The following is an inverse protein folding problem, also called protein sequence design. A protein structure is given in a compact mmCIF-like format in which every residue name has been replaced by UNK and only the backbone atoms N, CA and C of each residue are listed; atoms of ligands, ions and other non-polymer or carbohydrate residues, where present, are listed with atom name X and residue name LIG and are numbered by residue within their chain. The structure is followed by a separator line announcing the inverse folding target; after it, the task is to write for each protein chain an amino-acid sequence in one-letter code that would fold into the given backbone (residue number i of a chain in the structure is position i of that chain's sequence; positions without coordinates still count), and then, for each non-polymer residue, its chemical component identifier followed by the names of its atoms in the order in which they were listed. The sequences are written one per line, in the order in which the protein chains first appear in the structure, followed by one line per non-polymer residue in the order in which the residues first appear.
data_IF_828694717845
#
_entry.id   IF_828694717845
#
_cell.length_a   1.000
_cell.length_b   1.000
_cell.length_c   1.000
_cell.angle_alpha   90.00
_cell.angle_beta   90.00
_cell.angle_gamma   90.00
#
_symmetry.space_group_name_H-M   'P 1'
#
loop_
_entity.id
_entity.type
_entity.pdbx_description
1 polymer ?
#
# COMPACT_ATOMS: atom_id res chain seq x y z
N UNK A 1 34.27 -16.44 29.28
CA UNK A 1 33.01 -16.86 28.49
C UNK A 1 33.43 -18.09 28.73
N UNK A 2 32.59 -19.35 29.51
CA UNK A 2 32.44 -20.77 29.20
C UNK A 2 32.30 -20.87 27.35
N UNK A 3 32.58 -21.09 26.52
CA UNK A 3 32.75 -21.78 24.98
C UNK A 3 31.28 -22.83 25.39
N UNK A 4 30.18 -22.71 25.08
CA UNK A 4 29.16 -23.92 25.10
C UNK A 4 29.73 -24.72 23.39
N UNK A 5 30.18 -26.11 24.44
CA UNK A 5 30.54 -27.04 22.98
C UNK A 5 29.16 -27.51 22.55
N UNK A 6 28.96 -27.05 21.43
CA UNK A 6 27.75 -27.03 20.81
C UNK A 6 27.80 -28.68 19.68
N UNK A 7 29.09 -29.16 19.90
CA UNK A 7 29.02 -30.84 19.29
C UNK A 7 28.56 -31.57 20.34
N UNK A 8 28.48 -31.39 21.71
CA UNK A 8 27.80 -32.02 22.89
C UNK A 8 26.45 -31.22 22.92
N UNK A 9 26.14 -30.24 22.80
CA UNK A 9 24.47 -29.81 22.89
C UNK A 9 23.81 -30.33 21.79
N UNK A 10 24.18 -30.49 20.50
CA UNK A 10 23.45 -30.75 19.51
C UNK A 10 22.96 -32.05 19.62
N UNK A 11 23.46 -33.37 20.27
CA UNK A 11 22.99 -34.34 20.88
C UNK A 11 22.16 -34.13 22.12
N UNK A 12 20.73 -34.16 21.55
CA UNK A 12 19.44 -33.72 22.54
C UNK A 12 18.46 -32.75 22.11
N UNK A 13 19.22 -31.86 20.92
CA UNK A 13 18.42 -30.46 20.85
C UNK A 13 17.07 -30.97 19.81
N UNK A 14 16.33 -30.21 20.01
CA UNK A 14 15.14 -30.06 19.46
C UNK A 14 15.55 -29.87 17.89
N UNK A 15 14.70 -30.77 16.81
CA UNK A 15 14.96 -29.93 15.46
C UNK A 15 14.70 -28.55 15.35
N UNK A 16 14.21 -27.76 15.64
CA UNK A 16 13.46 -26.63 15.93
C UNK A 16 14.84 -25.76 16.25
N UNK A 17 14.82 -25.85 17.25
CA UNK A 17 16.74 -25.59 17.90
C UNK A 17 17.67 -25.36 17.41
N UNK A 18 18.42 -26.94 16.50
CA UNK A 18 19.19 -26.92 15.28
C UNK A 18 19.11 -25.90 14.27
N UNK A 19 17.47 -25.98 13.70
CA UNK A 19 17.47 -25.11 12.65
C UNK A 19 17.72 -23.82 13.05
N UNK A 20 17.09 -23.29 14.16
CA UNK A 20 17.35 -21.82 14.65
C UNK A 20 18.87 -21.24 14.47
N UNK A 21 19.78 -21.98 15.23
CA UNK A 21 21.27 -22.14 15.44
C UNK A 21 21.79 -21.82 13.93
N UNK A 22 21.49 -22.81 12.76
CA UNK A 22 22.00 -22.97 11.53
C UNK A 22 21.34 -21.67 10.63
N UNK A 23 20.09 -21.48 11.28
CA UNK A 23 19.61 -19.90 10.18
C UNK A 23 20.77 -18.64 11.09
N UNK A 24 20.69 -18.55 12.10
CA UNK A 24 21.36 -17.43 13.02
C UNK A 24 22.68 -17.33 12.53
N UNK A 25 23.41 -18.40 12.13
CA UNK A 25 24.76 -18.83 11.74
C UNK A 25 25.04 -18.28 10.20
N UNK A 26 24.16 -18.80 9.40
CA UNK A 26 23.86 -18.11 8.04
C UNK A 26 23.32 -16.76 8.32
N UNK A 27 22.28 -16.35 9.00
CA UNK A 27 22.32 -15.03 8.65
C UNK A 27 23.39 -13.92 8.91
N UNK A 28 24.39 -14.57 10.17
CA UNK A 28 25.21 -13.69 10.49
C UNK A 28 26.75 -13.51 8.90
N UNK A 29 26.32 -14.74 9.14
CA UNK A 29 27.65 -15.31 7.60
C UNK A 29 26.86 -13.86 6.18
N UNK A 30 25.74 -14.25 6.45
CA UNK A 30 25.13 -12.97 5.34
C UNK A 30 25.62 -11.35 5.63
N UNK A 31 25.28 -11.25 6.80
CA UNK A 31 25.76 -9.33 7.36
C UNK A 31 27.10 -9.50 7.04
N UNK A 32 27.95 -10.48 7.58
CA UNK A 32 29.74 -10.47 7.69
C UNK A 32 30.52 -10.37 5.93
N UNK A 33 29.45 -10.82 4.79
CA UNK A 33 30.20 -11.17 3.34
C UNK A 33 30.78 -12.68 3.77
N UNK A 34 30.44 -13.69 4.30
CA UNK A 34 31.29 -15.13 4.81
C UNK A 34 32.17 -15.08 5.62
N UNK A 35 32.59 -14.05 6.20
CA UNK A 35 33.46 -13.43 7.08
C UNK A 35 33.55 -14.16 8.85
N UNK A 36 32.14 -13.94 9.25
CA UNK A 36 31.66 -14.30 10.57
C UNK A 36 30.86 -15.62 10.84
N UNK A 37 30.88 -16.72 11.44
CA UNK A 37 30.04 -17.03 11.35
C UNK A 37 29.72 -17.53 13.23
N UNK A 38 28.68 -17.72 13.84
CA UNK A 38 28.19 -18.22 15.07
C UNK A 38 28.76 -19.82 15.26
N UNK A 39 28.71 -20.40 13.86
CA UNK A 39 29.31 -21.89 14.14
C UNK A 39 30.86 -21.84 13.36
N UNK A 40 31.55 -22.85 14.00
CA UNK A 40 32.66 -23.48 13.16
C UNK A 40 31.81 -24.65 12.13
N UNK A 41 32.50 -24.84 11.24
CA UNK A 41 32.28 -26.22 9.72
C UNK A 41 31.92 -27.36 10.75
N UNK A 42 33.18 -28.02 12.37
CA UNK A 42 32.43 -28.71 12.65
C UNK A 42 31.14 -29.00 13.34
N UNK A 43 31.07 -27.98 13.69
CA UNK A 43 29.82 -27.50 14.58
C UNK A 43 28.63 -28.13 13.80
N UNK A 44 28.40 -27.11 12.64
CA UNK A 44 26.96 -27.07 11.79
C UNK A 44 27.12 -28.39 11.24
N UNK A 45 28.45 -29.12 10.92
CA UNK A 45 28.54 -30.43 10.48
C UNK A 45 27.96 -31.84 11.52
N UNK A 46 28.56 -31.72 12.66
CA UNK A 46 28.18 -32.06 13.68
C UNK A 46 26.50 -32.16 13.99
N UNK A 47 25.99 -30.90 14.18
CA UNK A 47 24.29 -30.60 13.91
C UNK A 47 23.35 -31.38 12.78
N UNK A 48 23.82 -31.52 11.49
CA UNK A 48 23.60 -32.31 10.19
C UNK A 48 23.46 -33.53 11.02
N UNK A 49 24.73 -34.43 11.14
CA UNK A 49 24.96 -35.63 11.55
C UNK A 49 23.73 -36.12 12.25
N UNK A 50 23.84 -35.25 13.86
CA UNK A 50 22.76 -35.61 14.79
C UNK A 50 21.56 -35.73 14.32
N UNK A 51 20.73 -34.84 13.13
CA UNK A 51 19.59 -34.66 12.81
C UNK A 51 19.48 -36.28 11.72
N UNK A 52 20.65 -36.45 11.34
CA UNK A 52 20.31 -37.47 10.38
C UNK A 52 20.18 -38.75 11.48
N UNK A 53 21.18 -39.08 12.33
CA UNK A 53 20.99 -40.60 13.48
C UNK A 53 19.97 -40.09 14.10
N UNK A 54 19.05 -39.24 14.28
CA UNK A 54 17.91 -39.23 15.08
C UNK A 54 16.46 -38.86 13.87
N UNK A 55 16.93 -39.68 12.80
CA UNK A 55 15.95 -39.84 11.47
C UNK A 55 15.39 -37.70 11.46
N UNK A 56 15.92 -36.87 11.78
CA UNK A 56 15.40 -35.54 11.86
C UNK A 56 15.17 -34.97 10.47
N UNK A 57 15.86 -35.21 9.51
CA UNK A 57 16.66 -34.98 8.97
C UNK A 57 15.77 -34.18 7.63
N UNK A 58 14.50 -34.90 7.63
CA UNK A 58 13.36 -34.31 6.67
C UNK A 58 12.63 -32.67 6.82
N UNK A 59 12.66 -33.29 8.22
CA UNK A 59 12.35 -31.90 8.86
C UNK A 59 13.01 -31.33 8.84
N UNK A 60 14.52 -30.91 9.55
CA UNK A 60 15.42 -30.16 8.58
C UNK A 60 15.20 -29.51 7.30
N UNK A 61 15.36 -30.67 6.58
CA UNK A 61 15.26 -30.07 5.06
C UNK A 61 13.85 -29.28 4.71
N UNK A 62 12.79 -29.45 5.36
CA UNK A 62 11.49 -28.78 5.07
C UNK A 62 11.67 -27.46 5.83
N UNK A 63 12.25 -27.36 6.94
CA UNK A 63 12.05 -25.93 7.90
C UNK A 63 13.23 -25.13 6.75
N UNK A 64 14.35 -25.55 6.05
CA UNK A 64 15.60 -25.16 5.44
C UNK A 64 15.04 -24.66 4.07
N UNK A 65 13.66 -25.29 3.39
CA UNK A 65 13.59 -24.92 2.45
C UNK A 65 12.26 -23.41 2.40
N UNK A 66 11.63 -23.63 3.80
CA UNK A 66 10.66 -22.45 4.26
C UNK A 66 11.58 -21.20 4.37
N UNK A 67 12.79 -21.69 5.46
CA UNK A 67 13.48 -20.39 5.75
C UNK A 67 14.04 -19.51 4.26
N UNK A 68 14.42 -20.46 3.04
CA UNK A 68 14.85 -19.89 1.89
C UNK A 68 14.09 -19.45 1.30
N UNK A 69 12.36 -19.82 1.25
CA UNK A 69 11.27 -18.98 0.88
C UNK A 69 11.28 -18.05 1.16
N UNK A 70 11.19 -17.78 3.01
CA UNK A 70 10.54 -16.34 3.33
C UNK A 70 12.01 -15.81 3.06
N UNK A 71 13.46 -15.77 3.03
CA UNK A 71 14.35 -14.85 2.46
C UNK A 71 13.64 -14.15 1.12
N UNK A 72 13.67 -15.17 0.09
CA UNK A 72 13.13 -13.92 -1.21
C UNK A 72 11.73 -13.82 -0.72
N UNK A 73 10.98 -13.82 -0.29
CA UNK A 73 9.43 -13.20 0.30
C UNK A 73 9.98 -11.79 0.93
N UNK A 74 10.87 -11.76 2.04
CA UNK A 74 11.47 -10.42 2.06
C UNK A 74 11.96 -9.30 0.95
N UNK A 75 12.71 -9.85 0.05
CA UNK A 75 12.89 -9.18 -1.06
C UNK A 75 11.43 -9.19 -2.03
N UNK A 76 10.56 -9.70 -2.06
CA UNK A 76 9.72 -9.67 -2.71
C UNK A 76 8.39 -8.77 -1.99
N UNK A 77 8.96 -8.36 -0.87
CA UNK A 77 8.25 -7.34 -0.33
C UNK A 77 8.52 -5.89 -0.42
N UNK A 78 10.18 -5.95 0.04
CA UNK A 78 10.60 -4.72 -0.51
C UNK A 78 10.73 -4.12 -1.45
N UNK A 79 10.21 -5.21 -2.58
CA UNK A 79 9.92 -4.73 -4.22
C UNK A 79 8.63 -4.88 -4.43
N UNK A 80 8.28 -4.95 -4.37
CA UNK A 80 6.34 -4.65 -3.76
C UNK A 80 5.82 -2.88 -3.12
N UNK A 81 7.25 -3.09 -1.68
CA UNK A 81 6.77 -1.76 -1.23
C UNK A 81 7.64 -0.54 -2.45
N UNK A 82 8.63 -1.07 -3.14
CA UNK A 82 9.06 0.31 -3.82
C UNK A 82 8.66 0.48 -5.33
N UNK A 83 7.61 -0.45 -5.84
CA UNK A 83 7.00 -0.35 -6.78
C UNK A 83 5.72 0.38 -6.13
N UNK A 84 5.26 0.13 -4.82
CA UNK A 84 4.05 1.40 -3.88
C UNK A 84 4.42 3.20 -4.30
N UNK A 85 5.59 3.13 -3.75
CA UNK A 85 6.27 3.77 -3.30
C UNK A 85 6.10 5.07 -4.68
N UNK A 86 6.84 4.49 -5.83
CA UNK A 86 6.84 4.86 -7.42
C UNK A 86 5.27 5.36 -7.78
N UNK A 87 4.44 4.01 -7.84
CA UNK A 87 3.19 4.70 -8.13
C UNK A 87 2.51 5.90 -7.28
N UNK A 88 2.54 5.43 -5.84
CA UNK A 88 2.41 7.18 -5.27
C UNK A 88 3.19 7.90 -5.75
N UNK A 89 4.11 7.99 -5.65
CA UNK A 89 4.66 9.38 -6.15
C UNK A 89 4.37 9.75 -7.53
N UNK A 90 3.88 9.06 -8.71
CA UNK A 90 3.32 9.46 -9.53
C UNK A 90 2.27 10.15 -9.56
N UNK A 91 1.32 9.22 -8.65
CA UNK A 91 -0.04 9.93 -8.10
C UNK A 91 0.53 11.48 -7.47
N UNK A 92 1.02 11.09 -6.61
CA UNK A 92 1.01 12.81 -5.84
C UNK A 92 1.53 13.46 -6.92
N UNK A 93 2.73 13.23 -7.86
CA UNK A 93 3.10 14.43 -8.93
C UNK A 93 2.07 15.13 -9.21
N UNK A 94 0.40 14.19 -9.65
CA UNK A 94 -0.50 14.74 -10.97
C UNK A 94 -0.76 15.33 -9.48
N UNK A 95 -1.19 15.19 -8.49
CA UNK A 95 -2.27 15.65 -7.65
C UNK A 95 -1.26 17.45 -7.47
N UNK A 96 -0.30 17.51 -7.00
CA UNK A 96 0.53 18.56 -6.90
C UNK A 96 0.50 19.32 -8.15
N UNK A 97 0.69 19.20 -9.38
CA UNK A 97 0.60 19.47 -10.82
C UNK A 97 -0.58 20.12 -10.76
N UNK A 98 -2.11 19.50 -10.26
CA UNK A 98 -4.00 20.36 -9.93
C UNK A 98 -3.63 20.94 -9.61
N UNK A 99 -2.93 21.34 -8.25
CA UNK A 99 -2.98 22.12 -6.41
C UNK A 99 -2.18 23.29 -7.75
N UNK A 100 -1.35 23.14 -7.74
CA UNK A 100 -0.50 24.73 -8.40
C UNK A 100 -0.60 24.95 -9.51
N UNK A 101 -0.90 24.76 -10.74
CA UNK A 101 -1.94 25.17 -11.53
C UNK A 101 -2.96 25.48 -11.40
N UNK A 102 -3.52 25.15 -10.06
CA UNK A 102 -4.66 25.37 -9.56
C UNK A 102 -4.52 26.81 -8.79
N UNK A 103 -3.59 27.34 -7.79
CA UNK A 103 -3.25 28.53 -6.75
C UNK A 103 -3.07 29.77 -8.20
N UNK A 104 -2.77 29.66 -9.11
CA UNK A 104 -2.40 30.06 -10.03
C UNK A 104 -3.65 31.11 -10.52
N UNK A 105 -5.10 30.94 -10.63
CA UNK A 105 -6.05 31.46 -11.57
C UNK A 105 -7.22 32.00 -10.57
N UNK A 106 -7.01 32.19 -9.30
CA UNK A 106 -8.08 32.04 -8.43
C UNK A 106 -9.35 31.74 -8.47
N UNK A 107 -9.87 30.66 -9.17
CA UNK A 107 -10.75 29.97 -9.82
C UNK A 107 -11.79 28.98 -8.56
N UNK A 108 -11.33 28.68 -7.35
CA UNK A 108 -11.68 28.37 -6.03
C UNK A 108 -12.86 29.74 -5.40
N UNK A 109 -12.21 30.63 -5.34
CA UNK A 109 -12.99 32.50 -5.41
C UNK A 109 -14.42 31.84 -5.61
N UNK A 110 -14.51 32.04 -7.24
CA UNK A 110 -15.47 31.94 -7.91
C UNK A 110 -16.79 30.28 -7.37
N UNK A 111 -15.75 28.87 -7.66
CA UNK A 111 -16.69 28.05 -7.25
C UNK A 111 -17.24 27.45 -5.42
N UNK A 112 -16.51 28.62 -5.06
CA UNK A 112 -17.06 28.64 -3.44
C UNK A 112 -18.58 28.99 -3.53
N UNK A 113 -18.24 30.50 -4.52
CA UNK A 113 -19.40 31.30 -4.49
C UNK A 113 -20.36 30.65 -5.36
N UNK A 114 -20.51 30.23 -6.17
CA UNK A 114 -21.54 29.19 -6.91
C UNK A 114 -21.82 28.59 -5.98
N UNK A 115 -20.73 27.44 -5.19
CA UNK A 115 -22.18 26.57 -3.93
C UNK A 115 -22.38 27.34 -3.25
N UNK A 116 -22.23 28.09 -2.49
CA UNK A 116 -22.65 29.07 -1.65
C UNK A 116 -24.36 29.81 -2.29
N UNK A 117 -23.85 29.65 -3.29
CA UNK A 117 -25.26 30.51 -4.04
C UNK A 117 -26.44 29.87 -4.67
N UNK A 118 -25.52 28.32 -4.37
CA UNK A 118 -26.67 27.03 -5.20
C UNK A 118 -28.09 27.46 -4.66
N UNK A 119 -29.45 26.83 -5.27
CA UNK A 119 -30.40 27.24 -4.54
C UNK A 119 -31.05 28.86 -4.89
N UNK A 120 -30.08 29.73 -5.21
CA UNK A 120 -31.12 31.21 -5.31
C UNK A 120 -31.09 31.48 -6.90
N UNK A 121 -32.31 32.21 -6.96
CA UNK A 121 -32.56 32.73 -8.52
C UNK A 121 -31.21 33.56 -8.96
N UNK A 122 -31.27 33.83 -9.82
CA UNK A 122 -29.83 35.58 -10.17
C UNK A 122 -30.84 36.73 -9.84
N UNK A 123 -32.30 36.46 -10.63
CA UNK A 123 -33.07 37.77 -8.76
C UNK A 123 -33.23 38.05 -7.93
N UNK A 124 -32.67 36.51 -7.09
CA UNK A 124 -32.62 36.78 -5.80
C UNK A 124 -31.21 37.35 -5.03
N UNK A 125 -30.24 36.86 -6.25
CA UNK A 125 -28.88 37.16 -5.63
C UNK A 125 -28.65 39.01 -5.33
N UNK A 126 -29.50 39.57 -6.42
CA UNK A 126 -29.51 41.09 -6.41
C UNK A 126 -30.25 41.28 -4.93
N UNK A 127 -30.51 40.77 -4.29
CA UNK A 127 -31.15 40.82 -2.85
C UNK A 127 -29.67 41.13 -1.75
N UNK A 128 -29.62 42.47 -1.46
CA UNK A 128 -28.23 42.75 0.04
C UNK A 128 -28.44 41.40 1.05
N UNK A 129 -30.14 41.31 1.31
CA UNK A 129 -29.79 40.43 2.55
C UNK A 129 -29.54 38.55 2.14
N UNK A 130 -29.38 38.69 1.19
CA UNK A 130 -29.08 37.06 0.42
C UNK A 130 -27.45 37.14 -0.12
N UNK A 131 -27.49 38.56 -0.62
CA UNK A 131 -25.88 38.15 -1.42
C UNK A 131 -25.18 37.78 0.32
N UNK A 132 -25.29 38.93 1.59
CA UNK A 132 -24.58 38.46 2.99
C UNK A 132 -24.86 36.91 3.21
N UNK A 133 -25.95 36.54 2.86
CA UNK A 133 -25.85 35.15 3.21
C UNK A 133 -25.27 34.06 2.81
N UNK A 134 -24.96 34.49 1.11
CA UNK A 134 -24.11 33.49 0.29
C UNK A 134 -22.52 33.82 0.65
N UNK A 135 -22.34 34.92 1.41
CA UNK A 135 -21.05 35.70 1.84
C UNK A 135 -20.87 34.91 2.47
N UNK A 136 -21.72 34.67 3.71
CA UNK A 136 -21.03 33.63 4.76
C UNK A 136 -21.17 32.50 4.90
N UNK A 137 -21.83 31.86 3.98
CA UNK A 137 -21.67 30.23 3.64
C UNK A 137 -20.43 30.54 2.40
N UNK A 138 -20.36 31.49 1.94
CA UNK A 138 -18.67 31.14 0.91
C UNK A 138 -17.84 31.44 1.68
N UNK A 139 -17.43 32.28 3.36
CA UNK A 139 -16.56 32.10 3.58
C UNK A 139 -16.54 31.13 4.69
N UNK A 140 -17.56 30.09 5.19
CA UNK A 140 -17.29 29.07 5.87
C UNK A 140 -16.44 27.76 5.24
N UNK A 141 -17.16 27.97 3.93
CA UNK A 141 -16.38 26.93 2.69
C UNK A 141 -15.19 27.17 2.44
N UNK A 142 -14.62 28.57 1.84
CA UNK A 142 -13.73 28.91 2.03
C UNK A 142 -12.36 29.06 3.57
N UNK A 143 -12.97 28.80 4.31
CA UNK A 143 -12.48 27.98 5.76
C UNK A 143 -12.04 26.67 5.34
N UNK A 144 -13.15 26.02 5.05
CA UNK A 144 -13.57 24.32 4.94
C UNK A 144 -11.94 24.24 3.95
N UNK A 145 -12.57 24.70 2.75
CA UNK A 145 -11.32 24.13 1.49
C UNK A 145 -10.04 25.03 1.53
N UNK A 146 -9.92 26.48 2.17
CA UNK A 146 -8.57 26.97 1.52
C UNK A 146 -7.38 26.21 2.50
N UNK A 147 -7.79 25.57 3.78
CA UNK A 147 -6.73 24.58 4.26
C UNK A 147 -5.63 23.70 3.06
N UNK A 148 -5.82 23.41 2.05
CA UNK A 148 -5.55 23.11 0.98
C UNK A 148 -6.45 23.60 -0.42
N UNK A 149 -4.87 24.56 -0.64
CA UNK A 149 -4.95 25.24 -1.80
C UNK A 149 -5.16 23.93 -3.75
N UNK A 150 -6.48 24.44 -4.06
CA UNK A 150 -7.18 24.07 -5.21
C UNK A 150 -8.01 24.43 -6.18
N UNK A 151 -7.14 25.62 -6.18
CA UNK A 151 -7.60 26.71 -7.59
C UNK A 151 -7.66 25.98 -8.90
N UNK A 152 -7.50 25.00 -9.82
CA UNK A 152 -7.45 24.68 -11.04
C UNK A 152 -7.82 23.18 -11.29
N UNK A 153 -8.28 22.30 -10.00
CA UNK A 153 -8.58 20.88 -10.42
C UNK A 153 -10.12 20.91 -11.40
N UNK A 154 -10.61 22.11 -11.88
CA UNK A 154 -11.69 22.11 -12.23
C UNK A 154 -12.17 22.62 -13.80
N UNK A 155 -11.39 23.06 -14.43
CA UNK A 155 -11.56 23.23 -15.72
C UNK A 155 -10.85 22.32 -17.01
N UNK A 156 -9.77 21.39 -16.56
CA UNK A 156 -8.60 21.30 -17.14
C UNK A 156 -9.00 19.46 -17.69
N UNK A 157 -9.48 18.51 -17.38
CA UNK A 157 -9.61 17.18 -18.02
C UNK A 157 -9.99 16.66 -19.21
N UNK A 158 -9.30 17.83 -20.00
CA UNK A 158 -9.28 17.71 -21.67
C UNK A 158 -10.14 18.89 -21.51
N UNK A 159 -9.44 19.91 -22.52
CA UNK A 159 -10.53 20.61 -23.26
C UNK A 159 -10.13 20.21 -24.83
N UNK A 160 -11.25 19.73 -25.45
CA UNK A 160 -11.09 20.08 -26.78
C UNK A 160 -11.51 21.57 -27.26
N UNK A 161 -10.36 22.34 -27.90
CA UNK A 161 -11.11 23.90 -28.24
C UNK A 161 -12.45 23.62 -28.59
N UNK A 162 -13.43 23.51 -28.61
CA UNK A 162 -14.43 24.20 -29.10
C UNK A 162 -15.46 25.47 -28.24
N UNK A 163 -15.40 26.54 -28.72
CA UNK A 163 -17.03 27.44 -28.46
C UNK A 163 -18.30 26.99 -28.40
N UNK A 164 -18.94 26.94 -27.33
CA UNK A 164 -20.26 26.85 -27.66
C UNK A 164 -21.08 27.62 -26.06
N UNK A 165 -21.87 27.98 -26.10
CA UNK A 165 -22.88 28.61 -24.85
C UNK A 165 -23.81 27.68 -24.45
N UNK A 166 -24.12 27.86 -23.28
CA UNK A 166 -25.48 27.58 -22.57
C UNK A 166 -25.59 26.03 -22.46
N UNK A 167 -25.70 25.02 -21.24
CA UNK A 167 -26.45 24.36 -20.86
C UNK A 167 -25.46 23.81 -19.40
N UNK A 168 -26.36 23.77 -18.44
CA UNK A 168 -25.93 23.32 -16.99
C UNK A 168 -24.51 22.34 -17.37
N UNK A 169 -23.75 23.11 -17.36
CA UNK A 169 -22.37 22.26 -17.13
C UNK A 169 -22.25 20.96 -16.41
N UNK A 170 -22.32 20.01 -16.87
CA UNK A 170 -21.80 18.87 -16.22
C UNK A 170 -20.39 19.01 -15.77
N UNK A 171 -19.98 18.63 -14.85
CA UNK A 171 -18.70 18.95 -14.18
C UNK A 171 -17.69 17.44 -15.11
N UNK A 172 -16.55 17.90 -15.48
CA UNK A 172 -15.90 17.18 -16.28
C UNK A 172 -15.42 16.34 -15.63
N UNK A 173 -15.26 14.82 -16.34
CA UNK A 173 -15.31 13.79 -15.42
C UNK A 173 -13.63 13.89 -14.34
N UNK A 174 -13.63 13.07 -13.32
CA UNK A 174 -11.98 12.90 -13.01
C UNK A 174 -11.24 12.50 -14.15
N UNK A 175 -9.47 13.37 -14.45
CA UNK A 175 -9.07 12.76 -15.48
C UNK A 175 -8.77 11.35 -15.77
N UNK A 176 -8.53 10.64 -16.75
CA UNK A 176 -8.26 8.89 -17.27
C UNK A 176 -6.91 8.97 -16.27
N UNK A 177 -5.90 9.91 -16.31
CA UNK A 177 -4.70 9.58 -15.88
C UNK A 177 -4.35 9.40 -14.21
N UNK A 178 -5.40 10.40 -13.85
CA UNK A 178 -5.69 10.50 -12.38
C UNK A 178 -5.86 9.32 -11.76
N UNK A 179 -7.31 8.85 -12.84
CA UNK A 179 -7.78 7.51 -12.66
C UNK A 179 -6.96 6.18 -12.45
N UNK A 180 -6.65 6.09 -13.63
CA UNK A 180 -5.45 4.93 -13.82
C UNK A 180 -4.64 5.02 -12.47
N UNK A 181 -3.36 6.12 -12.43
CA UNK A 181 -2.61 6.38 -11.37
C UNK A 181 -2.57 5.35 -10.15
N UNK A 182 -4.56 6.38 -9.53
CA UNK A 182 -4.72 5.97 -8.50
C UNK A 182 -4.84 4.36 -8.26
N UNK A 183 -5.65 3.63 -9.39
CA UNK A 183 -5.95 2.54 -9.35
C UNK A 183 -4.51 1.35 -9.59
N UNK A 184 -3.64 2.40 -9.72
CA UNK A 184 -2.19 1.25 -9.80
C UNK A 184 -1.80 1.36 -8.58
N UNK A 185 -2.38 2.49 -7.50
CA UNK A 185 -1.49 2.70 -6.18
C UNK A 185 -2.40 1.34 -5.29
N UNK A 186 -3.16 1.34 -5.68
CA UNK A 186 -4.09 0.25 -5.36
C UNK A 186 -3.76 -1.28 -5.51
N UNK A 187 -3.03 -1.31 -6.84
CA UNK A 187 -3.03 -2.67 -7.52
C UNK A 187 -1.85 -3.33 -6.75
N UNK A 188 -0.75 -2.22 -6.36
CA UNK A 188 0.60 -2.14 -5.77
C UNK A 188 0.18 -2.41 -4.17
N UNK A 189 -0.29 -1.84 -3.54
CA UNK A 189 -0.71 -2.05 -2.17
C UNK A 189 -1.36 -3.23 -2.01
N UNK A 190 -2.54 -4.08 -2.82
CA UNK A 190 -2.69 -5.44 -3.06
C UNK A 190 -1.47 -6.37 -3.03
N UNK A 191 -0.65 -5.97 -3.97
CA UNK A 191 0.65 -6.64 -4.02
C UNK A 191 1.50 -6.36 -2.99
N UNK A 192 1.70 -5.79 -2.23
CA UNK A 192 2.70 -5.72 -0.92
C UNK A 192 1.57 -6.59 -0.16
N UNK A 193 0.81 -6.13 0.43
CA UNK A 193 -0.60 -7.44 1.71
C UNK A 193 -0.13 -8.59 0.89
N UNK A 194 -0.11 -9.01 -0.68
CA UNK A 194 0.19 -10.54 -0.48
C UNK A 194 1.41 -10.92 -0.28
N UNK A 195 2.39 -10.15 -0.06
CA UNK A 195 3.02 -10.92 0.18
C UNK A 195 3.90 -10.96 1.52
N UNK A 196 2.86 -9.75 2.08
CA UNK A 196 3.09 -10.00 4.11
C UNK A 196 2.43 -11.10 4.15
N UNK A 197 1.20 -11.13 3.74
CA UNK A 197 0.30 -12.61 3.97
C UNK A 197 1.12 -13.86 3.63
N UNK A 198 1.56 -14.08 2.54
CA UNK A 198 2.29 -15.04 2.10
C UNK A 198 3.48 -15.48 3.21
N UNK A 199 4.38 -13.98 3.76
CA UNK A 199 5.39 -14.67 4.42
C UNK A 199 4.59 -15.11 6.02
N UNK A 200 3.53 -14.33 6.93
CA UNK A 200 3.37 -14.99 7.28
C UNK A 200 2.67 -16.49 7.63
N UNK A 201 2.35 -16.80 6.45
CA UNK A 201 1.72 -18.32 6.00
C UNK A 201 2.58 -18.86 6.35
N UNK A 202 4.37 -18.88 5.93
CA UNK A 202 5.81 -19.58 6.03
C UNK A 202 5.68 -19.61 7.26
N UNK A 203 5.67 -18.72 8.09
CA UNK A 203 5.83 -18.29 9.30
C UNK A 203 5.31 -19.54 10.18
N UNK A 204 3.75 -19.18 9.82
CA UNK A 204 2.97 -19.98 11.08
C UNK A 204 3.40 -21.72 10.07
N UNK A 205 3.61 -21.93 9.34
CA UNK A 205 3.77 -23.43 8.59
C UNK A 205 5.19 -23.62 9.15
N UNK A 206 5.85 -23.11 9.50
CA UNK A 206 6.92 -23.54 10.48
C UNK A 206 6.89 -23.73 11.79
N UNK A 207 6.42 -22.93 12.26
CA UNK A 207 5.65 -22.79 13.70
C UNK A 207 7.18 -22.30 14.08
N UNK A 208 7.92 -21.47 13.79
CA UNK A 208 9.39 -20.96 14.23
C UNK A 208 9.58 -19.74 13.07
N UNK A 209 9.90 -18.58 13.63
CA UNK A 209 10.36 -17.68 13.20
C UNK A 209 11.87 -17.16 12.58
N UNK A 210 11.45 -16.85 11.33
CA UNK A 210 12.60 -16.54 10.17
C UNK A 210 13.00 -15.30 10.31
N UNK A 211 12.10 -14.19 10.75
CA UNK A 211 12.33 -13.14 9.73
C UNK A 211 13.33 -12.71 11.49
N UNK A 212 14.64 -11.96 10.99
CA UNK A 212 14.92 -10.83 12.34
C UNK A 212 14.18 -9.78 12.44
N UNK A 213 14.84 -9.51 13.65
CA UNK A 213 13.87 -8.09 13.93
C UNK A 213 14.27 -6.84 13.18
N UNK A 214 15.20 -6.57 12.31
CA UNK A 214 15.29 -6.01 11.40
C UNK A 214 14.26 -5.85 9.83
N UNK A 215 14.05 -7.25 9.57
CA UNK A 215 13.09 -7.35 8.65
C UNK A 215 11.48 -7.24 9.23
N UNK A 216 11.16 -7.52 10.40
CA UNK A 216 9.82 -7.23 10.78
C UNK A 216 9.77 -5.73 11.37
N UNK A 217 10.60 -5.16 11.55
CA UNK A 217 10.83 -3.71 11.54
C UNK A 217 10.28 -2.79 10.44
N UNK A 218 11.22 -3.76 9.55
CA UNK A 218 11.21 -2.65 8.05
C UNK A 218 9.39 -3.14 7.73
N UNK A 219 9.68 -4.38 7.78
CA UNK A 219 7.54 -4.42 7.60
C UNK A 219 6.77 -4.17 7.80
N UNK A 220 6.73 -3.59 8.91
CA UNK A 220 6.20 -2.38 10.06
C UNK A 220 5.71 -0.98 9.42
N UNK A 221 7.18 -0.61 9.28
CA UNK A 221 7.02 0.44 8.91
C UNK A 221 6.93 0.84 7.56
N UNK A 222 6.47 -0.26 6.92
CA UNK A 222 6.05 0.21 5.48
C UNK A 222 4.83 0.02 5.15
N UNK A 223 4.24 -1.14 6.62
CA UNK A 223 2.64 -1.19 6.33
C UNK A 223 2.35 0.16 7.12
N UNK A 224 2.87 0.94 7.88
CA UNK A 224 2.63 1.92 8.49
C UNK A 224 2.32 2.93 7.44
N UNK A 225 3.09 3.14 6.47
CA UNK A 225 3.51 4.34 5.45
C UNK A 225 2.27 3.70 4.69
N UNK A 226 2.09 2.73 4.03
CA UNK A 226 0.65 2.35 3.14
C UNK A 226 -0.83 2.44 4.11
N UNK A 227 -0.40 2.32 5.31
CA UNK A 227 -1.75 2.85 5.73
C UNK A 227 -2.42 4.15 5.74
N UNK A 228 -0.93 4.95 6.07
CA UNK A 228 -1.27 6.88 6.20
C UNK A 228 -1.73 7.20 4.31
N UNK A 229 -1.38 5.88 3.41
CA UNK A 229 -1.65 5.94 2.15
C UNK A 229 -3.94 5.91 2.18
N UNK A 230 -3.99 4.92 3.05
CA UNK A 230 -4.74 3.83 2.83
C UNK A 230 -6.11 4.85 3.54
N UNK A 231 -5.42 5.33 4.70
CA UNK A 231 -6.42 6.89 5.03
C UNK A 231 -6.52 8.08 4.28
N UNK A 232 -6.13 8.16 3.17
CA UNK A 232 -5.85 9.13 2.47
C UNK A 232 -5.21 10.46 3.27
N UNK A 233 -4.07 10.44 3.82
CA UNK A 233 -3.35 11.96 4.33
C UNK A 233 -2.88 12.46 3.76
N UNK A 234 -2.87 13.92 4.31
CA UNK A 234 -2.21 14.62 3.36
C UNK A 234 -2.90 14.83 2.09
N UNK A 235 -2.10 15.71 1.16
CA UNK A 235 -2.71 15.82 -0.32
C UNK A 235 -3.72 14.77 -0.48
N UNK A 236 -3.74 13.53 -0.30
CA UNK A 236 -4.85 12.34 -0.91
C UNK A 236 -5.59 12.73 -0.51
N UNK A 237 -5.93 13.60 0.55
CA UNK A 237 -7.73 13.98 1.02
C UNK A 237 -8.42 14.54 -0.47
N UNK A 238 -7.84 15.04 -0.83
CA UNK A 238 -8.36 16.25 -2.14
C UNK A 238 -8.98 14.54 -3.11
N UNK A 239 -8.72 13.69 -3.39
CA UNK A 239 -9.04 12.16 -3.85
C UNK A 239 -10.69 12.60 -3.51
N UNK A 240 -10.46 12.75 -2.24
CA UNK A 240 -12.06 12.51 -1.28
C UNK A 240 -13.09 13.48 -2.40
N UNK A 241 -12.78 14.28 -2.98
CA UNK A 241 -13.80 15.27 -3.26
C UNK A 241 -14.36 14.73 -4.23
N UNK A 242 -14.06 13.78 -4.99
CA UNK A 242 -14.47 13.47 -6.14
C UNK A 242 -16.09 11.99 -5.31
N UNK A 243 -15.82 11.64 -4.59
CA UNK A 243 -16.88 11.33 -3.94
C UNK A 243 -18.09 12.29 -3.54
N UNK A 244 -17.79 13.17 -2.76
CA UNK A 244 -18.65 14.02 -2.38
C UNK A 244 -19.34 14.59 -3.94
N UNK A 245 -18.57 14.53 -4.64
CA UNK A 245 -19.60 15.35 -6.10
C UNK A 245 -20.16 14.19 -6.87
N UNK A 246 -19.74 13.19 -7.01
CA UNK A 246 -20.85 11.74 -7.12
C UNK A 246 -21.80 11.85 -6.25
N UNK A 247 -21.81 12.07 -4.80
CA UNK A 247 -22.61 12.40 -4.00
C UNK A 247 -23.85 13.21 -3.88
N UNK A 248 -23.25 14.18 -4.59
CA UNK A 248 -24.26 15.55 -4.57
C UNK A 248 -24.71 15.87 -5.94
N UNK A 249 -24.57 14.13 -6.67
CA UNK A 249 -25.45 14.28 -8.13
C UNK A 249 -24.23 15.59 -9.19
N UNK A 250 -23.47 16.24 -8.71
CA UNK A 250 -22.30 17.14 -9.35
C UNK A 250 -21.22 16.12 -10.33
N UNK A 251 -21.01 14.77 -10.53
CA UNK A 251 -20.97 14.22 -11.26
C UNK A 251 -21.32 12.89 -11.53
N UNK A 252 -21.46 12.31 -13.12
CA UNK A 252 -21.94 11.12 -13.40
C UNK A 252 -20.81 9.81 -12.66
N UNK A 253 -21.58 9.37 -12.08
CA UNK A 253 -20.51 8.04 -11.47
C UNK A 253 -20.09 6.86 -12.69
N UNK A 254 -21.51 7.08 -13.69
CA UNK A 254 -21.47 5.91 -14.98
C UNK A 254 -20.01 6.35 -15.94
N UNK A 255 -19.92 7.64 -16.23
CA UNK A 255 -19.35 7.69 -17.41
C UNK A 255 -17.38 7.30 -16.95
N UNK A 256 -16.89 6.95 -15.89
CA UNK A 256 -15.45 6.64 -15.23
C UNK A 256 -15.00 5.95 -16.52
N UNK A 257 -13.33 6.40 -16.73
CA UNK A 257 -12.37 5.40 -17.52
C UNK A 257 -11.85 4.39 -16.71
N UNK A 258 -12.21 4.16 -14.51
CA UNK A 258 -11.72 3.41 -14.05
C UNK A 258 -13.08 3.02 -13.54
N UNK A 259 -13.79 2.41 -13.67
CA UNK A 259 -15.24 1.84 -12.97
C UNK A 259 -15.19 1.72 -11.37
N UNK A 260 -14.04 1.57 -11.18
CA UNK A 260 -13.69 1.03 -9.77
C UNK A 260 -13.43 2.47 -8.79
N UNK A 261 -13.55 3.07 -10.03
CA UNK A 261 -12.13 4.71 -8.99
C UNK A 261 -12.92 5.10 -7.86
N UNK A 262 -14.72 5.64 -8.08
CA UNK A 262 -14.94 6.36 -6.79
C UNK A 262 -15.79 5.50 -5.78
N UNK A 263 -15.76 4.02 -6.62
CA UNK A 263 -15.86 3.15 -4.96
C UNK A 263 -14.74 2.86 -4.34
N UNK A 264 -13.65 3.17 -4.65
CA UNK A 264 -12.58 2.65 -4.27
C UNK A 264 -12.13 3.67 -3.65
N UNK A 265 -12.24 5.04 -3.47
CA UNK A 265 -11.90 6.20 -3.16
C UNK A 265 -12.98 6.12 -2.00
N UNK A 266 -14.04 5.78 -2.05
CA UNK A 266 -15.26 5.89 -0.92
C UNK A 266 -14.87 5.07 0.08
N UNK A 267 -14.32 3.49 -0.04
CA UNK A 267 -13.74 2.83 0.86
C UNK A 267 -12.44 2.19 0.79
N UNK A 268 -11.63 2.64 0.73
CA UNK A 268 -10.03 2.30 0.35
C UNK A 268 -9.57 1.30 1.45
N UNK A 269 -10.31 1.21 2.63
CA UNK A 269 -9.56 0.11 3.27
C UNK A 269 -10.26 -1.57 2.90
N UNK A 270 -12.02 -1.55 2.04
CA UNK A 270 -12.09 -2.41 1.56
C UNK A 270 -11.49 -2.50 0.17
N UNK A 271 -10.96 -1.57 -0.66
CA UNK A 271 -10.80 -1.36 -1.82
C UNK A 271 -9.14 -1.92 -2.18
N UNK A 272 -8.30 -1.87 -0.78
CA UNK A 272 -7.14 -2.54 -1.05
C UNK A 272 -6.69 -3.70 -0.33
N UNK A 273 -8.12 -3.95 0.49
CA UNK A 273 -8.13 -5.72 0.79
C UNK A 273 -7.78 -6.84 0.10
N UNK A 274 -7.16 -7.80 0.63
CA UNK A 274 -6.53 -8.82 -0.12
C UNK A 274 -8.39 -9.97 -0.06
N UNK A 275 -8.51 -10.17 -1.62
CA UNK A 275 -9.84 -10.98 -1.74
C UNK A 275 -9.05 -12.67 -0.42
N UNK A 276 -10.45 -13.20 -0.43
CA UNK A 276 -10.42 -14.85 0.25
C UNK A 276 -9.73 -15.72 -1.45
N UNK A 277 -9.96 -15.52 -2.45
CA UNK A 277 -9.82 -15.81 -3.74
C UNK A 277 -7.68 -15.62 -3.94
N UNK A 278 -7.43 -14.91 -3.53
CA UNK A 278 -5.81 -14.58 -3.46
C UNK A 278 -5.14 -15.14 -2.23
N UNK A 279 -5.69 -14.50 -1.42
CA UNK A 279 -5.40 -15.85 0.30
C UNK A 279 -5.27 -16.84 -0.39
N UNK A 280 -5.74 -17.82 -0.74
CA UNK A 280 -6.00 -19.03 -1.50
C UNK A 280 -5.14 -19.46 -2.26
N UNK A 281 -5.08 -18.76 -3.33
CA UNK A 281 -3.93 -18.79 -4.19
C UNK A 281 -2.52 -18.42 -3.80
N UNK A 282 -1.88 -17.68 -2.75
CA UNK A 282 -0.95 -17.38 -2.08
C UNK A 282 -0.35 -18.74 -1.18
N UNK A 283 -1.38 -19.21 -0.64
CA UNK A 283 -1.47 -20.43 0.31
C UNK A 283 -1.19 -21.73 -0.38
N UNK A 284 -1.68 -21.79 -1.83
CA UNK A 284 -1.17 -22.79 -2.92
C UNK A 284 -0.27 -22.92 -3.32
N UNK A 285 0.66 -21.90 -3.81
CA UNK A 285 1.59 -21.44 -4.48
C UNK A 285 2.58 -21.71 -3.57
N UNK A 286 2.32 -21.27 -2.10
CA UNK A 286 3.51 -22.18 -0.81
C UNK A 286 3.39 -23.63 -0.94
N UNK A 287 2.16 -24.10 -0.56
CA UNK A 287 1.93 -25.39 -0.75
C UNK A 287 2.64 -26.39 -1.41
N UNK A 288 2.85 -26.00 -3.01
CA UNK A 288 3.06 -26.92 -4.21
C UNK A 288 4.52 -26.32 -4.12
N UNK A 289 5.11 -25.87 -3.53
CA UNK A 289 6.48 -25.44 -3.35
C UNK A 289 6.91 -26.54 -2.42
N UNK A 290 6.51 -26.78 -1.45
CA UNK A 290 6.54 -27.63 0.02
C UNK A 290 6.68 -29.14 -0.25
N UNK A 291 5.58 -29.36 -0.99
CA UNK A 291 5.34 -30.62 -1.64
C UNK A 291 5.83 -30.74 -2.61
N UNK A 292 6.55 -30.18 -3.35
CA UNK A 292 7.76 -30.65 -4.39
C UNK A 292 8.69 -31.39 -3.67
N UNK A 293 8.30 -32.77 -3.18
CA UNK A 293 10.01 -33.51 -2.83
C UNK A 293 10.50 -33.62 -4.08
N UNK A 294 12.15 -33.56 -4.06
CA UNK A 294 13.14 -33.97 -4.63
C UNK A 294 12.70 -35.04 -5.72
N UNK A 295 12.71 -34.90 -6.95
CA UNK A 295 13.63 -36.06 -7.60
C UNK A 295 14.60 -36.04 -7.56
#
# INVERSE_FOLDING_TARGET
MKNLNIKTLAKGMRVEDKAKLLFADRNKRAETQGKEGILTPDEEKAIIEDAQDLHQITELNRLNKLFNIASFLVLDIQTAYLHFRLAEGRLLTIITGMILVGEADDTLGHAVYDLASQGYSKEQLDDKKIQDEVDQKAESYRKKYKKDGLNKLYSHFELPLVESSTKTEMLSQPSPILQRAFMMVITEIKRFRKQVYTIEYVVAKARMEFLSETEKQTIENFSEEINKFVNLEGHLGLIQMFVDFVDNGMLSGTNLNEHKFIDSVRDMQKATRLRNKAKRDAKEEIEKVIQKQIL
#
